data_IF_274033570830
#
_entry.id   IF_274033570830
#
_cell.length_a   1.000
_cell.length_b   1.000
_cell.length_c   1.000
_cell.angle_alpha   90.00
_cell.angle_beta   90.00
_cell.angle_gamma   90.00
#
_symmetry.space_group_name_H-M   'P 1'
#
loop_
_entity.id
_entity.type
_entity.pdbx_description
1 polymer ?
#
# COMPACT_ATOMS: atom_id res chain seq x y z
N UNK A 1 43.32 16.68 29.32
CA UNK A 1 43.79 17.85 28.97
C UNK A 1 43.00 19.05 28.35
N UNK A 2 42.28 19.97 28.92
CA UNK A 2 41.35 20.83 28.33
C UNK A 2 41.70 21.18 27.41
N UNK A 3 41.48 21.89 26.31
CA UNK A 3 41.16 22.77 25.53
C UNK A 3 39.58 23.68 25.19
N UNK A 4 39.44 24.27 25.53
CA UNK A 4 37.90 25.30 25.48
C UNK A 4 38.41 26.12 24.30
N UNK A 5 37.97 26.49 22.89
CA UNK A 5 37.83 27.20 22.65
C UNK A 5 36.64 28.36 22.27
N UNK A 6 36.82 29.23 22.58
CA UNK A 6 35.70 30.22 22.62
C UNK A 6 36.04 31.31 21.40
N UNK A 7 34.87 31.70 20.35
CA UNK A 7 34.87 32.74 19.66
C UNK A 7 33.97 33.20 19.41
N UNK A 8 33.41 34.39 20.06
CA UNK A 8 32.87 35.64 20.04
C UNK A 8 31.79 36.06 18.87
N UNK A 9 30.76 37.06 19.35
CA UNK A 9 29.51 37.29 18.16
C UNK A 9 30.21 38.23 17.73
N UNK A 10 29.65 38.54 16.43
CA UNK A 10 29.63 40.21 15.75
C UNK A 10 28.05 40.47 14.73
N UNK A 11 27.36 41.27 15.56
CA UNK A 11 26.10 41.96 15.12
C UNK A 11 26.71 42.88 14.19
N UNK A 12 25.64 42.97 12.94
CA UNK A 12 25.65 44.27 12.07
C UNK A 12 24.45 44.48 11.81
N UNK A 13 24.06 45.51 12.25
CA UNK A 13 22.52 46.16 11.99
C UNK A 13 22.77 47.23 10.49
N UNK A 14 21.90 47.26 9.93
CA UNK A 14 21.99 48.36 8.72
C UNK A 14 20.36 48.68 8.66
N UNK A 15 20.55 50.14 9.18
CA UNK A 15 18.83 50.75 8.90
C UNK A 15 19.04 51.92 7.76
N UNK A 16 18.50 51.83 6.62
CA UNK A 16 18.11 53.21 5.61
C UNK A 16 17.02 53.71 5.63
N UNK A 17 16.48 54.33 5.87
CA UNK A 17 15.10 55.00 5.38
C UNK A 17 15.03 55.44 4.20
N UNK A 18 14.28 55.41 3.33
CA UNK A 18 13.81 56.20 1.87
C UNK A 18 12.11 56.50 1.95
N UNK A 19 11.46 57.40 1.79
CA UNK A 19 10.55 57.77 1.29
C UNK A 19 10.31 58.28 -0.11
N UNK A 20 9.33 57.58 -0.15
CA UNK A 20 8.84 58.49 -2.01
C UNK A 20 7.30 58.19 -2.04
N UNK A 21 6.45 59.12 -2.22
CA UNK A 21 5.21 59.26 -2.75
C UNK A 21 4.89 58.69 -3.98
N UNK A 22 3.57 58.34 -4.56
CA UNK A 22 2.80 58.75 -4.78
C UNK A 22 2.02 58.10 -5.81
N UNK A 23 0.83 57.63 -5.97
CA UNK A 23 -0.36 57.24 -6.74
C UNK A 23 -1.07 56.00 -6.70
N UNK A 24 -2.18 55.62 -6.27
CA UNK A 24 -3.15 54.86 -6.63
C UNK A 24 -3.13 53.65 -7.88
N UNK A 25 -3.69 52.66 -7.63
CA UNK A 25 -4.35 51.67 -7.95
C UNK A 25 -5.07 50.56 -6.93
N UNK A 26 -6.38 50.75 -6.31
CA UNK A 26 -7.11 50.44 -5.48
C UNK A 26 -7.20 48.57 -6.20
N UNK A 27 -6.84 47.59 -5.82
CA UNK A 27 -7.20 45.96 -6.51
C UNK A 27 -7.10 45.25 -4.98
N UNK A 28 -7.79 44.60 -4.40
CA UNK A 28 -8.12 43.96 -3.12
C UNK A 28 -6.90 42.68 -3.14
N UNK A 29 -6.52 42.98 -2.27
CA UNK A 29 -5.68 41.77 -1.84
C UNK A 29 -6.43 40.56 -1.33
N UNK A 30 -6.41 39.28 -1.38
CA UNK A 30 -6.84 37.99 -1.19
C UNK A 30 -6.16 37.67 -0.15
N UNK A 31 -6.62 37.07 0.94
CA UNK A 31 -5.54 36.53 2.16
C UNK A 31 -5.05 35.41 1.51
N UNK A 32 -3.73 35.28 2.00
CA UNK A 32 -2.85 33.91 1.18
C UNK A 32 -3.38 33.12 2.34
N UNK A 33 -4.06 32.28 1.92
CA UNK A 33 -4.24 30.69 2.54
C UNK A 33 -2.86 30.05 2.57
N UNK A 34 -2.64 29.79 3.97
CA UNK A 34 -1.62 28.96 4.50
C UNK A 34 -2.13 27.45 4.16
N UNK A 35 -2.08 27.04 2.40
CA UNK A 35 -2.28 25.52 2.79
C UNK A 35 -1.60 24.75 3.63
N UNK A 36 -1.79 24.12 5.31
CA UNK A 36 -1.06 22.96 5.54
C UNK A 36 -1.04 21.89 4.63
N UNK A 37 -1.09 21.48 3.79
CA UNK A 37 -1.47 20.37 2.78
C UNK A 37 -0.96 19.26 3.51
N UNK A 38 -1.98 18.28 4.37
CA UNK A 38 -1.87 17.34 4.19
C UNK A 38 -1.80 16.31 3.28
N UNK A 39 -1.20 16.22 2.33
CA UNK A 39 -0.90 15.15 1.63
C UNK A 39 -1.12 13.87 2.17
N UNK A 40 -2.71 13.13 2.24
CA UNK A 40 -3.21 12.03 2.58
C UNK A 40 -3.08 11.57 1.08
N UNK A 41 -1.51 10.78 0.61
CA UNK A 41 -1.83 10.36 -0.65
C UNK A 41 -2.55 8.92 -0.44
N UNK A 42 -4.14 9.11 -1.14
CA UNK A 42 -5.11 8.30 -1.08
C UNK A 42 -4.62 7.58 -2.19
N UNK A 43 -3.75 6.62 -2.09
CA UNK A 43 -4.05 5.58 -3.74
C UNK A 43 -5.33 4.86 -3.63
N UNK A 44 -5.87 5.15 -4.70
CA UNK A 44 -7.23 4.78 -4.96
C UNK A 44 -7.05 4.12 -6.41
N UNK A 45 -5.87 3.22 -5.96
CA UNK A 45 -5.56 2.13 -7.13
C UNK A 45 -6.93 1.30 -7.33
N UNK A 46 -7.64 1.12 -8.42
CA UNK A 46 -8.75 0.26 -8.43
C UNK A 46 -7.94 -1.08 -8.28
N UNK A 47 -8.53 -1.98 -6.85
CA UNK A 47 -7.89 -3.09 -6.58
C UNK A 47 -8.75 -4.44 -7.31
N UNK A 48 -9.54 -4.42 -8.55
CA UNK A 48 -10.32 -4.71 -9.21
C UNK A 48 -9.46 -5.88 -10.38
N UNK A 49 -9.12 -6.94 -10.42
CA UNK A 49 -8.37 -7.81 -11.25
C UNK A 49 -9.14 -8.46 -12.27
N UNK A 50 -8.67 -8.88 -13.59
CA UNK A 50 -9.31 -9.72 -14.39
C UNK A 50 -8.87 -11.39 -13.76
N UNK A 51 -8.82 -11.95 -12.82
CA UNK A 51 -9.31 -12.68 -12.16
C UNK A 51 -8.30 -13.86 -12.50
N UNK A 52 -7.08 -13.66 -13.48
CA UNK A 52 -6.16 -14.47 -13.74
C UNK A 52 -5.44 -14.81 -12.22
N UNK A 53 -4.74 -16.01 -12.28
CA UNK A 53 -4.08 -17.04 -11.17
C UNK A 53 -2.79 -17.27 -11.86
N UNK A 54 -1.88 -17.56 -11.07
CA UNK A 54 -0.35 -18.57 -11.28
C UNK A 54 -0.98 -20.20 -12.28
N UNK A 55 -0.56 -20.39 -13.05
CA UNK A 55 -1.00 -21.62 -13.40
C UNK A 55 -0.80 -22.99 -12.64
N UNK A 56 0.35 -22.90 -11.74
CA UNK A 56 1.07 -23.66 -10.87
C UNK A 56 0.12 -23.39 -9.31
N UNK A 57 -0.65 -22.46 -9.12
CA UNK A 57 -1.45 -22.60 -7.83
C UNK A 57 -2.65 -23.81 -7.44
N UNK A 58 -2.39 -24.17 -6.71
CA UNK A 58 -3.14 -25.02 -6.17
C UNK A 58 -4.79 -24.69 -5.54
N UNK A 59 -5.86 -25.00 -6.13
CA UNK A 59 -6.79 -25.46 -5.67
C UNK A 59 -7.04 -25.44 -4.16
N UNK A 60 -7.86 -25.00 -2.95
CA UNK A 60 -7.98 -25.77 -1.56
C UNK A 60 -9.13 -26.56 -1.62
N UNK A 61 -8.21 -27.78 -1.43
CA UNK A 61 -9.64 -29.05 -1.56
C UNK A 61 -10.44 -29.00 -0.51
N UNK A 62 -10.53 -28.47 0.74
CA UNK A 62 -11.95 -28.05 1.49
C UNK A 62 -11.82 -26.59 2.13
N UNK A 63 -11.94 -25.64 1.76
CA UNK A 63 -11.78 -24.20 2.11
C UNK A 63 -13.09 -24.22 2.98
N UNK A 64 -12.76 -23.27 4.24
CA UNK A 64 -13.90 -22.95 5.10
C UNK A 64 -14.85 -21.95 4.83
N UNK A 65 -14.13 -21.18 3.38
CA UNK A 65 -15.13 -20.72 2.93
C UNK A 65 -15.27 -21.25 1.00
N UNK A 66 -15.98 -22.13 1.08
CA UNK A 66 -16.26 -22.51 -0.70
C UNK A 66 -16.34 -21.62 -1.86
N UNK A 67 -15.71 -21.23 -2.75
CA UNK A 67 -16.56 -20.85 -3.85
C UNK A 67 -17.86 -20.62 -3.89
N UNK A 68 -18.01 -19.18 -4.26
CA UNK A 68 -19.80 -18.55 -3.85
C UNK A 68 -20.32 -18.86 -2.88
N UNK A 69 -20.06 -18.68 -1.77
CA UNK A 69 -20.16 -18.73 -0.70
C UNK A 69 -19.73 -16.91 0.12
N UNK A 70 -20.34 -16.46 1.11
CA UNK A 70 -20.18 -15.82 1.85
C UNK A 70 -19.52 -15.47 3.15
N UNK A 71 -18.75 -14.45 3.08
CA UNK A 71 -17.93 -14.34 4.24
C UNK A 71 -18.00 -12.29 4.66
N UNK A 72 -17.91 -12.55 5.67
CA UNK A 72 -17.53 -10.75 6.14
C UNK A 72 -16.02 -10.80 6.39
N UNK A 73 -15.61 -9.38 5.66
CA UNK A 73 -13.84 -9.16 5.83
C UNK A 73 -13.35 -8.34 7.29
N UNK A 74 -12.20 -8.76 8.08
CA UNK A 74 -11.93 -8.62 8.77
C UNK A 74 -10.26 -7.92 7.73
N UNK A 75 -10.01 -8.04 7.17
CA UNK A 75 -8.74 -7.42 6.16
C UNK A 75 -9.22 -5.84 6.27
N UNK A 76 -8.32 -5.74 6.16
CA UNK A 76 -8.53 -3.89 6.31
C UNK A 76 -7.03 -3.44 5.14
N UNK A 77 -6.85 -3.79 4.14
CA UNK A 77 -5.41 -3.73 3.08
C UNK A 77 -6.03 -2.40 2.04
N UNK A 78 -7.20 -2.24 2.27
CA UNK A 78 -7.74 -0.89 1.79
C UNK A 78 -8.89 -0.12 2.01
N UNK A 79 -9.18 1.27 1.98
CA UNK A 79 -10.75 1.74 2.34
C UNK A 79 -11.57 0.81 2.21
N UNK A 80 -12.38 0.80 2.86
CA UNK A 80 -14.13 0.37 2.86
C UNK A 80 -14.03 -1.21 2.76
N UNK A 81 -13.25 -1.95 2.90
CA UNK A 81 -13.02 -3.11 3.12
C UNK A 81 -13.14 -4.16 4.35
N UNK A 82 -12.97 -3.54 5.73
CA UNK A 82 -13.40 -4.17 6.68
C UNK A 82 -14.63 -3.72 6.87
N UNK A 83 -15.44 -5.39 7.77
CA UNK A 83 -16.91 -5.36 7.89
C UNK A 83 -17.62 -5.35 6.48
N UNK A 84 -16.95 -5.32 5.53
CA UNK A 84 -18.03 -5.48 4.24
C UNK A 84 -18.08 -7.18 4.34
N UNK A 85 -19.04 -7.45 3.28
CA UNK A 85 -19.54 -8.76 3.17
C UNK A 85 -18.84 -8.86 1.55
N UNK A 86 -18.02 -9.90 1.47
CA UNK A 86 -17.48 -10.47 0.49
C UNK A 86 -18.39 -11.91 -0.59
N UNK A 87 -18.21 -11.86 -1.76
CA UNK A 87 -18.62 -13.19 -2.35
C UNK A 87 -17.30 -14.39 -2.78
N UNK A 88 -17.06 -15.30 -2.03
CA UNK A 88 -15.57 -15.54 -2.40
C UNK A 88 -15.52 -16.22 -4.08
N UNK A 89 -15.05 -15.97 -4.76
CA UNK A 89 -14.62 -16.59 -6.03
C UNK A 89 -13.51 -17.01 -6.55
N UNK A 90 -12.21 -17.54 -5.84
CA UNK A 90 -11.46 -18.12 -5.60
C UNK A 90 -10.84 -18.65 -4.13
N UNK A 91 -10.66 -19.79 -3.94
CA UNK A 91 -9.90 -20.34 -2.68
C UNK A 91 -8.58 -21.43 -3.26
N UNK A 92 -7.24 -21.19 -2.45
CA UNK A 92 -6.20 -21.47 -2.83
C UNK A 92 -5.08 -22.03 -1.97
N UNK A 93 -4.68 -22.74 -1.76
CA UNK A 93 -3.61 -23.46 -0.96
C UNK A 93 -1.88 -22.86 -1.20
N UNK A 94 -1.73 -21.90 -0.50
CA UNK A 94 -0.41 -21.61 -0.50
C UNK A 94 0.53 -21.21 0.79
N UNK A 95 1.71 -20.35 0.09
CA UNK A 95 2.23 -19.21 1.21
C UNK A 95 1.47 -17.94 0.86
N UNK A 96 1.01 -17.16 2.18
CA UNK A 96 1.13 -15.52 1.31
C UNK A 96 2.23 -14.70 2.59
N UNK A 97 2.59 -13.85 1.74
CA UNK A 97 3.80 -12.87 2.43
C UNK A 97 3.08 -11.77 2.94
N UNK A 98 3.47 -10.77 3.71
CA UNK A 98 3.51 -9.18 3.66
C UNK A 98 4.74 -8.81 3.35
N UNK A 99 5.20 -8.34 2.56
CA UNK A 99 6.59 -7.10 1.59
C UNK A 99 6.35 -6.21 2.16
N UNK A 100 7.72 -5.32 1.68
CA UNK A 100 7.88 -4.34 1.59
C UNK A 100 8.85 -3.57 0.47
N UNK A 101 7.91 -2.77 -0.72
CA UNK A 101 8.72 -2.57 -1.66
C UNK A 101 8.71 -0.75 -2.21
N UNK A 102 9.40 -0.63 -3.07
CA UNK A 102 9.33 0.23 -3.79
C UNK A 102 9.30 0.32 -5.52
N UNK A 103 8.35 0.98 -5.43
CA UNK A 103 7.13 0.84 -6.69
C UNK A 103 8.36 1.11 -8.17
N UNK A 104 8.72 -0.03 -9.40
CA UNK A 104 8.89 0.29 -10.41
C UNK A 104 8.87 1.84 -11.07
N UNK A 105 7.57 2.18 -10.92
CA UNK A 105 7.06 3.60 -11.31
C UNK A 105 8.21 4.56 -10.68
N UNK A 106 8.88 4.57 -9.56
CA UNK A 106 9.62 5.50 -8.98
C UNK A 106 8.79 6.06 -7.69
N UNK A 107 7.54 6.00 -7.27
CA UNK A 107 7.08 6.30 -6.34
C UNK A 107 7.56 6.12 -5.25
N UNK A 108 6.59 6.17 -3.98
CA UNK A 108 7.46 5.94 -2.49
C UNK A 108 6.79 4.92 -2.03
N UNK A 109 7.86 3.78 -1.45
CA UNK A 109 8.01 2.74 -0.98
C UNK A 109 6.74 2.73 -0.43
N UNK A 110 6.46 1.39 -0.85
CA UNK A 110 4.92 0.85 -0.10
C UNK A 110 5.38 -0.26 1.31
N UNK A 111 4.96 -0.36 2.23
CA UNK A 111 5.92 -0.63 3.60
C UNK A 111 4.62 -1.82 3.87
N UNK A 112 4.83 -3.37 4.26
CA UNK A 112 3.88 -4.42 4.83
C UNK A 112 2.45 -4.26 4.02
N UNK A 113 3.11 -4.32 3.17
CA UNK A 113 1.80 -4.96 1.74
C UNK A 113 1.37 -5.99 2.00
N UNK A 114 -0.05 -6.42 1.76
CA UNK A 114 -0.89 -7.75 1.58
C UNK A 114 -1.88 -7.94 1.15
N UNK A 115 -1.80 -9.07 0.34
CA UNK A 115 -0.70 -10.36 0.12
C UNK A 115 -0.33 -10.27 -0.73
N UNK A 116 1.06 -10.44 -1.27
CA UNK A 116 1.81 -11.34 -2.19
C UNK A 116 1.78 -12.85 -2.07
N UNK A 117 1.38 -13.74 -2.62
CA UNK A 117 1.55 -15.23 -2.59
C UNK A 117 2.94 -15.81 -3.43
N UNK A 118 3.53 -16.94 -2.66
CA UNK A 118 4.39 -17.75 -3.27
C UNK A 118 4.87 -17.57 -5.08
N UNK A 119 3.69 -18.09 -5.68
CA UNK A 119 3.70 -18.45 -6.80
C UNK A 119 4.02 -16.92 -8.24
N UNK A 120 3.70 -15.77 -7.06
CA UNK A 120 3.63 -14.32 -7.81
C UNK A 120 5.41 -14.29 -7.30
N UNK A 121 6.01 -14.57 -7.36
CA UNK A 121 7.60 -14.02 -6.61
C UNK A 121 8.15 -14.77 -8.28
N UNK A 122 9.35 -13.82 -8.78
CA UNK A 122 9.76 -14.52 -9.96
C UNK A 122 10.94 -15.75 -9.22
N UNK A 123 10.61 -16.71 -10.18
CA UNK A 123 11.96 -17.96 -10.30
C UNK A 123 11.33 -18.74 -8.77
N UNK A 124 10.47 -18.09 -7.91
CA UNK A 124 9.97 -19.00 -6.85
C UNK A 124 10.67 -20.47 -6.57
N UNK A 125 10.95 -20.93 -5.52
CA UNK A 125 12.02 -22.16 -4.82
C UNK A 125 10.69 -22.99 -4.46
N UNK A 126 10.84 -23.95 -4.13
CA UNK A 126 10.28 -25.28 -3.36
C UNK A 126 10.15 -24.70 -1.81
N UNK A 127 10.99 -24.57 -1.19
CA UNK A 127 10.66 -23.71 -0.26
C UNK A 127 10.17 -22.28 -0.08
N UNK A 128 9.09 -21.90 1.28
CA UNK A 128 9.03 -20.83 1.54
C UNK A 128 10.22 -19.75 1.87
N UNK A 129 10.03 -18.46 1.55
CA UNK A 129 10.47 -17.89 1.91
C UNK A 129 10.90 -16.91 3.88
N UNK A 130 11.69 -16.55 4.21
CA UNK A 130 11.49 -16.15 5.10
C UNK A 130 11.45 -14.89 5.52
N UNK A 131 10.94 -14.04 6.48
CA UNK A 131 11.19 -12.69 7.07
C UNK A 131 12.61 -12.01 6.74
N UNK A 132 12.78 -11.45 6.36
CA UNK A 132 13.91 -10.02 5.80
C UNK A 132 14.83 -10.78 4.20
N UNK A 133 14.25 -12.25 3.42
CA UNK A 133 14.66 -12.70 2.29
C UNK A 133 14.04 -11.10 1.46
N UNK A 134 15.39 -11.35 0.05
CA UNK A 134 14.61 -10.67 -0.62
C UNK A 134 14.36 -11.26 -1.62
N UNK A 135 13.44 -11.04 -2.45
CA UNK A 135 12.63 -11.30 -3.68
C UNK A 135 12.35 -10.30 -4.92
N UNK A 136 12.38 -11.14 -6.14
CA UNK A 136 11.02 -9.73 -6.87
C UNK A 136 9.80 -10.61 -7.25
N UNK A 137 9.05 -9.43 -7.23
CA UNK A 137 7.54 -9.53 -7.32
C UNK A 137 7.09 -9.67 -9.32
N UNK A 138 6.47 -10.94 -9.13
CA UNK A 138 5.66 -10.59 -10.49
C UNK A 138 4.33 -11.03 -10.34
N UNK A 139 3.40 -9.89 -10.05
CA UNK A 139 2.32 -9.30 -9.77
C UNK A 139 1.94 -8.12 -10.36
N UNK A 140 0.81 -7.60 -10.09
CA UNK A 140 0.60 -6.34 -10.63
C UNK A 140 -0.96 -6.17 -9.99
N UNK A 141 -0.98 -5.89 -8.62
CA UNK A 141 -2.57 -6.25 -8.10
C UNK A 141 -1.86 -4.41 -7.92
N UNK A 142 -1.05 -3.58 -7.81
CA UNK A 142 -1.03 -2.31 -7.63
C UNK A 142 0.35 -1.55 -8.81
N UNK A 143 -0.32 -1.01 -9.52
CA UNK A 143 0.71 0.11 -10.35
C UNK A 143 2.33 0.26 -9.85
N UNK A 144 2.95 -0.61 -10.43
CA UNK A 144 5.00 -0.91 -10.25
C UNK A 144 5.10 -1.86 -9.48
N UNK A 145 4.53 -2.58 -9.14
CA UNK A 145 4.31 -3.80 -7.85
C UNK A 145 5.38 -5.08 -9.07
N UNK A 146 4.86 -5.02 -10.45
CA UNK A 146 5.58 -5.94 -11.19
C UNK A 146 6.96 -6.00 -11.55
N UNK A 147 7.72 -6.92 -11.36
CA UNK A 147 9.19 -6.57 -11.27
C UNK A 147 10.08 -6.13 -10.25
N UNK A 148 9.20 -5.22 -9.03
CA UNK A 148 10.32 -4.80 -7.99
C UNK A 148 10.59 -5.40 -7.17
N UNK A 149 11.45 -5.29 -6.92
CA UNK A 149 12.68 -5.97 -5.68
C UNK A 149 11.88 -5.58 -4.66
N UNK A 150 11.76 -6.73 -3.44
CA UNK A 150 10.58 -6.67 -2.21
C UNK A 150 11.43 -7.22 -1.38
N UNK A 151 11.65 -7.27 0.21
CA UNK A 151 11.62 -7.65 1.29
C UNK A 151 10.57 -8.44 1.98
N UNK A 152 10.68 -9.67 2.24
CA UNK A 152 9.58 -10.21 3.22
C UNK A 152 9.23 -9.71 4.27
N UNK A 153 8.49 -9.39 4.99
CA UNK A 153 8.57 -8.70 6.47
C UNK A 153 7.64 -9.82 6.73
N UNK A 154 6.50 -10.49 6.44
CA UNK A 154 6.19 -11.96 7.69
C UNK A 154 5.64 -12.87 6.50
N UNK A 155 5.75 -14.10 6.36
CA UNK A 155 5.08 -15.39 5.45
C UNK A 155 3.80 -15.92 6.80
N UNK A 156 2.92 -16.61 5.87
CA UNK A 156 2.18 -17.59 6.60
C UNK A 156 1.83 -18.51 5.28
N UNK A 157 1.46 -20.19 5.97
CA UNK A 157 1.09 -20.96 5.10
C UNK A 157 -0.37 -21.17 5.31
N UNK A 158 -1.33 -21.07 4.11
CA UNK A 158 -3.07 -20.41 4.58
C UNK A 158 -3.60 -21.03 3.71
N UNK A 159 -4.81 -21.04 3.66
CA UNK A 159 -5.75 -20.43 1.97
C UNK A 159 -6.09 -18.96 1.60
N UNK A 160 -5.85 -18.79 1.01
CA UNK A 160 -6.02 -17.70 0.42
C UNK A 160 -7.38 -17.22 -0.36
N UNK A 161 -7.91 -16.30 -0.67
CA UNK A 161 -9.03 -16.46 -1.36
C UNK A 161 -9.29 -15.13 -2.41
N UNK A 162 -9.44 -15.24 -3.50
CA UNK A 162 -9.79 -14.63 -4.52
C UNK A 162 -11.87 -13.90 -4.13
N UNK A 163 -11.75 -12.66 -3.82
CA UNK A 163 -12.77 -11.90 -3.22
C UNK A 163 -13.63 -11.18 -4.12
N UNK A 164 -15.29 -11.16 -4.83
CA UNK A 164 -15.97 -9.52 -5.13
C UNK A 164 -16.48 -9.01 -3.81
N UNK A 165 -16.59 -7.35 -3.75
CA UNK A 165 -17.28 -6.97 -2.30
C UNK A 165 -17.51 -5.46 -3.02
N UNK A 166 -17.92 -4.86 -2.41
CA UNK A 166 -18.44 -2.92 -2.55
C UNK A 166 -18.15 -2.37 -1.54
N UNK A 167 -17.14 -1.93 -2.09
CA UNK A 167 -16.48 -0.86 -1.25
C UNK A 167 -16.71 0.81 -1.28
N UNK A 168 -17.49 1.74 -0.41
CA UNK A 168 -17.50 3.20 -0.72
C UNK A 168 -18.53 3.30 -2.11
N UNK A 169 -19.39 2.31 -2.28
CA UNK A 169 -20.44 2.37 -3.34
C UNK A 169 -19.62 2.00 -4.71
N UNK A 170 -18.36 1.59 -5.00
CA UNK A 170 -17.47 0.75 -5.92
C UNK A 170 -17.48 -0.50 -6.00
N UNK A 171 -17.31 -1.74 -7.14
CA UNK A 171 -17.32 -2.62 -7.22
C UNK A 171 -16.09 -3.13 -7.24
N UNK A 172 -15.38 -3.78 -6.69
CA UNK A 172 -14.42 -4.81 -6.64
C UNK A 172 -14.31 -5.96 -7.07
N UNK A 173 -13.38 -6.03 -7.98
CA UNK A 173 -13.88 -7.81 -8.35
C UNK A 173 -12.42 -8.57 -8.19
N UNK A 174 -13.05 -9.78 -8.70
CA UNK A 174 -11.55 -10.39 -8.44
C UNK A 174 -10.19 -9.88 -7.56
N UNK A 175 -10.79 -9.64 -6.19
CA UNK A 175 -9.14 -8.73 -5.07
C UNK A 175 -9.02 -9.84 -4.68
N UNK A 176 -7.12 -9.89 -5.34
CA UNK A 176 -6.19 -10.93 -4.08
C UNK A 176 -5.49 -10.06 -3.63
N UNK A 177 -5.42 -10.77 -2.06
CA UNK A 177 -5.47 -11.66 -2.00
C UNK A 177 -6.07 -11.61 -0.42
N UNK A 178 -6.94 -12.10 0.35
CA UNK A 178 -7.42 -11.72 1.46
C UNK A 178 -6.94 -13.81 2.17
N UNK A 179 -6.92 -13.42 3.32
CA UNK A 179 -6.07 -14.52 4.42
C UNK A 179 -7.53 -15.44 4.91
N UNK A 180 -7.32 -16.53 5.10
CA UNK A 180 -8.42 -17.42 5.79
C UNK A 180 -8.37 -16.51 7.78
N UNK A 181 -7.52 -16.28 8.41
CA UNK A 181 -8.01 -15.93 9.35
C UNK A 181 -8.18 -13.99 8.87
N UNK A 182 -8.42 -13.20 7.90
CA UNK A 182 -9.04 -12.10 7.54
C UNK A 182 -10.81 -12.45 7.12
N UNK A 183 -11.34 -13.54 7.18
CA UNK A 183 -12.64 -14.41 6.91
C UNK A 183 -13.00 -14.36 8.30
N UNK A 184 -14.50 -14.09 8.60
CA UNK A 184 -15.51 -14.62 9.22
C UNK A 184 -16.70 -15.49 8.50
N UNK A 185 -17.64 -16.02 9.15
CA UNK A 185 -18.57 -16.37 8.52
C UNK A 185 -19.64 -15.12 8.68
N UNK A 186 -20.70 -14.92 7.77
CA UNK A 186 -21.97 -13.66 7.95
C UNK A 186 -22.48 -13.09 9.46
#
# INVERSE_FOLDING_TARGET
MRKRLLITSTALAFSLAGCGADSDNLEPEQPAHEETGNHDSEHHGNHSSAGEVPDDLKEADNPSYPVGSKATMEANHMPGMKGTEATIVGAYTTTAYAVSYTPTTGEAPVENHKWVIHEELEGYKEEAYAPGDTVVINADHMEGMDGAEAVIDSSEQTTVYMVDFEADGERVQNHKWVTEEELRSP
#
